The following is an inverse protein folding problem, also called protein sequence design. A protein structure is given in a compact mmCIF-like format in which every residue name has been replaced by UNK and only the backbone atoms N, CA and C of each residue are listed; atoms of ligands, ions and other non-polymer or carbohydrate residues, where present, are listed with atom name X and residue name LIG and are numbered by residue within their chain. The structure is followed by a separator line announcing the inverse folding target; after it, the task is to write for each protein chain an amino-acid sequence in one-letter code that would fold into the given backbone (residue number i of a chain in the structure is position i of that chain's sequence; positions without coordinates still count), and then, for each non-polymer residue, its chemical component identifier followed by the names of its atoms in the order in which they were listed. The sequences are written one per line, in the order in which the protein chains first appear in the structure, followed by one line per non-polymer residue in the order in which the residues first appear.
data_IF_323578781253
#
_entry.id   IF_323578781253
#
_cell.length_a   1.000
_cell.length_b   1.000
_cell.length_c   1.000
_cell.angle_alpha   90.00
_cell.angle_beta   90.00
_cell.angle_gamma   90.00
#
_symmetry.space_group_name_H-M   'P 1'
#
loop_
_entity.id
_entity.type
_entity.pdbx_description
1 polymer ?
#
# COMPACT_ATOMS: atom_id res chain seq x y z
N UNK A 1 20.88 31.58 -51.00
CA UNK A 1 20.09 30.45 -50.50
C UNK A 1 19.57 30.98 -49.30
N UNK A 2 17.85 31.33 -49.85
CA UNK A 2 16.68 30.64 -49.30
C UNK A 2 16.79 30.32 -47.93
N UNK A 3 15.85 31.24 -46.87
CA UNK A 3 14.50 31.18 -46.42
C UNK A 3 13.59 30.34 -45.30
N UNK A 4 13.34 30.94 -44.23
CA UNK A 4 12.19 30.74 -43.23
C UNK A 4 11.78 29.79 -42.65
N UNK A 5 11.40 29.55 -41.35
CA UNK A 5 10.28 30.13 -41.15
C UNK A 5 10.14 29.83 -39.47
N UNK A 6 9.46 31.17 -38.86
CA UNK A 6 9.10 30.84 -37.67
C UNK A 6 7.77 30.40 -37.70
N UNK A 7 7.42 29.57 -36.18
CA UNK A 7 5.91 29.68 -36.03
C UNK A 7 5.73 29.81 -34.29
N UNK A 8 5.45 30.30 -33.76
CA UNK A 8 4.64 30.01 -32.44
C UNK A 8 3.68 29.01 -32.05
N UNK A 9 3.60 28.96 -30.26
CA UNK A 9 3.01 28.62 -29.70
C UNK A 9 2.85 28.53 -27.95
N UNK A 10 2.62 28.90 -27.57
CA UNK A 10 1.35 28.77 -26.73
C UNK A 10 1.35 27.86 -25.92
N UNK A 11 1.03 28.18 -24.45
CA UNK A 11 0.27 27.95 -23.25
C UNK A 11 -0.95 27.09 -23.64
N UNK A 12 -0.71 26.06 -22.93
CA UNK A 12 -2.02 25.65 -21.93
C UNK A 12 -1.73 25.63 -20.40
N UNK A 13 -2.82 25.85 -20.18
CA UNK A 13 -3.25 25.35 -18.43
C UNK A 13 -4.17 24.33 -18.54
N UNK A 14 -4.30 23.38 -17.37
CA UNK A 14 -5.43 22.69 -16.82
C UNK A 14 -4.86 21.56 -16.78
N UNK A 15 -5.81 20.92 -15.25
CA UNK A 15 -5.99 20.98 -14.43
C UNK A 15 -6.26 20.34 -12.97
N UNK A 16 -5.98 20.83 -11.95
CA UNK A 16 -6.99 20.29 -10.38
C UNK A 16 -7.43 18.59 -10.69
N UNK A 17 -7.12 18.14 -9.44
CA UNK A 17 -7.89 17.26 -8.88
C UNK A 17 -8.05 15.79 -9.74
N UNK A 18 -8.01 14.66 -9.26
CA UNK A 18 -8.44 13.91 -7.80
C UNK A 18 -7.88 13.23 -7.25
N UNK A 19 -7.80 13.44 -5.77
CA UNK A 19 -7.63 12.72 -4.87
C UNK A 19 -8.38 11.72 -4.82
N UNK A 20 -8.32 10.48 -5.72
CA UNK A 20 -9.36 9.49 -5.30
C UNK A 20 -8.55 8.40 -4.39
N UNK A 21 -8.62 8.45 -3.52
CA UNK A 21 -8.18 7.18 -2.51
C UNK A 21 -9.05 5.98 -2.72
N UNK A 22 -8.35 5.62 -3.99
CA UNK A 22 -8.95 4.22 -4.28
C UNK A 22 -9.25 3.09 -2.84
N UNK A 23 -9.94 3.21 -2.30
CA UNK A 23 -10.99 2.70 -0.69
C UNK A 23 -11.58 1.68 -2.35
N UNK A 24 -11.26 0.00 -1.60
CA UNK A 24 -11.86 -1.02 -1.64
C UNK A 24 -11.89 -1.57 -3.48
N UNK A 25 -10.82 -2.39 -3.66
CA UNK A 25 -10.38 -3.33 -4.79
C UNK A 25 -11.91 -3.38 -5.41
N UNK A 26 -12.52 -3.03 -6.36
CA UNK A 26 -13.44 -3.87 -7.34
C UNK A 26 -13.57 -4.49 -8.46
N UNK A 27 -13.32 -5.90 -7.12
CA UNK A 27 -13.39 -7.48 -8.01
C UNK A 27 -14.09 -7.55 -8.65
N UNK A 28 -15.25 -7.28 -9.06
CA UNK A 28 -16.30 -7.46 -10.47
C UNK A 28 -15.92 -7.61 -11.44
N UNK A 29 -15.00 -7.01 -12.10
CA UNK A 29 -14.20 -6.99 -13.33
C UNK A 29 -13.69 -7.49 -13.89
N UNK A 30 -12.64 -7.79 -12.55
CA UNK A 30 -11.09 -8.32 -13.14
C UNK A 30 -11.02 -10.14 -13.72
N UNK A 31 -10.99 -9.70 -15.31
CA UNK A 31 -10.32 -11.02 -16.06
C UNK A 31 -9.18 -11.78 -15.63
N UNK A 32 -8.77 -13.08 -15.31
CA UNK A 32 -7.54 -13.27 -14.96
C UNK A 32 -6.14 -12.91 -15.24
N UNK A 33 -6.10 -12.51 -16.85
CA UNK A 33 -5.17 -11.50 -16.68
C UNK A 33 -4.58 -10.55 -16.00
N UNK A 34 -5.97 -9.43 -15.46
CA UNK A 34 -5.49 -8.86 -14.77
C UNK A 34 -5.60 -8.59 -13.10
N UNK A 35 -5.65 -9.86 -12.57
CA UNK A 35 -5.36 -10.23 -11.41
C UNK A 35 -3.85 -10.51 -11.30
N UNK A 36 -3.24 -11.11 -12.18
CA UNK A 36 -1.56 -11.45 -12.48
C UNK A 36 -1.20 -9.95 -12.18
N UNK A 37 -1.43 -8.96 -13.02
CA UNK A 37 -0.39 -7.69 -12.78
C UNK A 37 -1.14 -6.99 -11.48
N UNK A 38 -1.75 -6.78 -10.84
CA UNK A 38 -2.41 -6.70 -9.65
C UNK A 38 -1.42 -6.93 -8.52
N UNK A 39 -1.07 -8.41 -8.54
CA UNK A 39 -0.86 -9.50 -7.38
C UNK A 39 0.93 -8.77 -7.73
N UNK A 40 1.21 -8.52 -9.32
CA UNK A 40 2.89 -8.31 -9.11
C UNK A 40 2.68 -6.81 -9.02
N UNK A 41 1.89 -6.04 -9.07
CA UNK A 41 2.79 -4.89 -8.20
C UNK A 41 2.71 -4.75 -6.81
N UNK A 42 1.75 -5.38 -5.91
CA UNK A 42 1.88 -5.70 -4.95
C UNK A 42 3.44 -6.64 -4.81
N UNK A 43 3.52 -7.57 -5.52
CA UNK A 43 5.38 -8.53 -4.99
C UNK A 43 6.11 -7.02 -5.29
N UNK A 44 6.14 -6.60 -6.28
CA UNK A 44 7.39 -5.68 -6.72
C UNK A 44 7.67 -4.76 -5.58
N UNK A 45 6.68 -4.12 -4.94
CA UNK A 45 6.24 -2.95 -4.18
C UNK A 45 6.58 -3.10 -2.83
N UNK A 46 6.29 -4.31 -2.55
CA UNK A 46 6.12 -4.67 -0.42
C UNK A 46 6.91 -5.99 -0.43
N UNK A 47 6.76 -7.11 -1.06
CA UNK A 47 7.55 -7.87 -0.97
C UNK A 47 8.75 -8.70 -1.74
N UNK A 48 9.43 -7.78 -2.66
CA UNK A 48 10.14 -8.34 -3.10
C UNK A 48 11.54 -7.42 -2.28
N UNK A 49 12.52 -8.49 -1.96
CA UNK A 49 13.93 -8.02 -1.26
C UNK A 49 14.12 -6.88 -2.08
N UNK A 50 14.89 -6.00 -0.88
CA UNK A 50 15.26 -4.38 -1.35
C UNK A 50 14.16 -3.53 -2.32
N UNK A 51 13.02 -3.72 -2.10
CA UNK A 51 12.04 -2.69 -2.18
C UNK A 51 11.91 -1.73 -1.34
N UNK A 52 11.52 -0.96 -1.92
CA UNK A 52 11.78 0.70 -0.81
C UNK A 52 10.69 0.41 0.26
N UNK A 53 9.74 -0.15 0.08
CA UNK A 53 8.63 -0.58 1.20
C UNK A 53 8.81 -1.92 1.36
N UNK A 54 9.65 -2.53 1.21
CA UNK A 54 9.95 -3.98 1.99
C UNK A 54 9.28 -3.83 3.03
N UNK A 55 7.93 -5.47 3.21
CA UNK A 55 7.71 -5.51 4.57
C UNK A 55 8.85 -6.63 5.20
N UNK A 56 8.81 -6.74 6.76
CA UNK A 56 9.36 -7.43 7.40
C UNK A 56 8.76 -8.53 7.23
N UNK A 57 8.61 -9.57 6.24
CA UNK A 57 7.88 -10.90 6.01
C UNK A 57 9.31 -11.90 6.06
N UNK A 58 8.74 -13.15 6.82
CA UNK A 58 9.89 -14.15 6.83
C UNK A 58 10.07 -14.86 5.75
N UNK A 59 10.82 -15.29 4.98
CA UNK A 59 11.47 -16.33 4.06
C UNK A 59 10.33 -17.11 3.79
N UNK A 60 9.95 -18.17 5.15
CA UNK A 60 9.14 -19.53 4.69
C UNK A 60 7.81 -18.61 4.35
N UNK A 61 7.14 -17.51 4.70
CA UNK A 61 5.94 -16.88 4.19
C UNK A 61 6.33 -16.66 2.77
N UNK A 62 6.73 -16.28 2.39
CA UNK A 62 7.25 -15.49 1.25
C UNK A 62 7.31 -16.66 0.11
N UNK A 63 8.00 -17.60 0.22
CA UNK A 63 7.77 -18.67 -0.24
C UNK A 63 6.29 -18.82 -0.85
N UNK A 64 5.68 -19.51 0.53
CA UNK A 64 4.26 -19.88 0.54
C UNK A 64 3.38 -18.80 -0.85
N UNK A 65 3.63 -17.69 -0.53
CA UNK A 65 3.44 -16.73 -1.39
C UNK A 65 3.58 -17.32 -2.91
N UNK A 66 4.92 -17.07 -3.22
CA UNK A 66 5.64 -17.38 -4.19
C UNK A 66 5.22 -19.00 -4.87
N UNK A 67 4.70 -19.75 -3.98
CA UNK A 67 4.30 -20.98 -4.54
C UNK A 67 2.77 -20.62 -5.00
N UNK A 68 1.96 -20.21 -4.36
CA UNK A 68 0.62 -19.72 -4.70
C UNK A 68 0.40 -19.03 -6.24
N UNK A 69 1.37 -18.26 -6.17
CA UNK A 69 1.50 -17.59 -7.51
C UNK A 69 1.58 -18.43 -8.31
N UNK A 70 2.89 -19.34 -8.59
CA UNK A 70 3.16 -20.23 -9.46
C UNK A 70 1.84 -21.22 -10.07
N UNK A 71 1.46 -21.33 -9.10
CA UNK A 71 -0.40 -22.56 -9.15
C UNK A 71 -1.03 -21.72 -9.42
N UNK A 72 -1.31 -20.39 -9.59
CA UNK A 72 -2.16 -19.49 -10.08
C UNK A 72 -3.42 -19.10 -9.02
N UNK A 73 -3.00 -19.91 -8.05
CA UNK A 73 -4.15 -19.89 -6.66
C UNK A 73 -4.37 -18.75 -6.28
N UNK A 74 -4.87 -17.50 -7.16
CA UNK A 74 -5.00 -16.03 -6.37
C UNK A 74 -6.38 -16.05 -5.87
N UNK A 75 -7.13 -16.63 -5.26
CA UNK A 75 -8.25 -16.60 -4.47
C UNK A 75 -7.85 -16.31 -2.84
N UNK A 76 -6.71 -17.41 -2.71
CA UNK A 76 -6.44 -16.94 -1.36
C UNK A 76 -4.77 -17.00 -1.25
N UNK A 77 -4.16 -15.83 -2.54
CA UNK A 77 -2.75 -16.09 -2.31
C UNK A 77 -2.25 -15.34 -1.18
N UNK A 78 -2.86 -13.78 -0.76
CA UNK A 78 -2.12 -12.92 0.15
C UNK A 78 -2.51 -13.73 1.36
N UNK A 79 -3.12 -14.74 1.35
CA UNK A 79 -3.74 -15.29 2.79
C UNK A 79 -2.06 -15.65 3.67
N UNK A 80 -0.70 -16.13 3.35
CA UNK A 80 -0.02 -16.09 4.57
C UNK A 80 0.62 -14.85 4.82
N UNK A 81 0.47 -14.45 4.23
CA UNK A 81 1.44 -12.83 3.60
C UNK A 81 0.18 -11.31 5.08
N UNK A 82 -0.96 -11.91 4.20
CA UNK A 82 -1.85 -11.16 5.78
C UNK A 82 -1.89 -10.99 6.92
N UNK A 83 -2.00 -12.51 7.56
CA UNK A 83 -1.68 -12.89 8.61
C UNK A 83 -0.38 -12.63 9.12
N UNK A 84 0.12 -12.73 8.42
CA UNK A 84 1.98 -12.05 9.38
C UNK A 84 1.93 -10.85 9.28
N UNK A 85 1.55 -9.88 8.38
CA UNK A 85 1.17 -8.43 8.66
C UNK A 85 0.57 -7.92 9.94
N UNK A 86 -0.42 -8.93 9.89
CA UNK A 86 -1.66 -8.40 11.13
C UNK A 86 -1.14 -9.02 12.66
N UNK A 87 -0.32 -10.05 12.46
CA UNK A 87 0.15 -10.58 13.36
C UNK A 87 1.14 -9.54 13.96
N UNK A 88 2.12 -8.67 12.84
CA UNK A 88 3.09 -8.05 13.72
C UNK A 88 2.40 -6.90 13.94
N UNK A 89 1.58 -6.30 13.71
CA UNK A 89 0.67 -5.20 13.53
C UNK A 89 -0.14 -5.04 15.19
N UNK A 90 -0.53 -6.25 15.55
CA UNK A 90 -1.10 -6.67 16.47
C UNK A 90 0.17 -6.89 17.94
N UNK A 91 0.91 -7.29 17.40
CA UNK A 91 2.02 -7.51 18.90
C UNK A 91 2.54 -6.35 18.50
N UNK A 92 3.63 -5.79 18.12
CA UNK A 92 4.53 -4.78 17.95
C UNK A 92 3.61 -3.33 17.68
N UNK A 93 2.22 -2.91 16.80
CA UNK A 93 2.35 -1.64 16.71
C UNK A 93 0.80 -1.33 17.27
N UNK A 94 -0.14 -2.18 17.79
CA UNK A 94 -1.03 -1.75 18.31
C UNK A 94 -0.95 -1.59 19.29
N UNK A 95 -0.11 -2.31 20.37
CA UNK A 95 0.07 -2.38 22.06
C UNK A 95 0.50 -0.47 22.00
N UNK A 96 1.49 -0.37 21.38
CA UNK A 96 1.92 1.21 21.20
C UNK A 96 1.42 2.40 21.31
N UNK A 97 0.48 1.90 19.83
CA UNK A 97 -0.75 2.86 19.09
C UNK A 97 -1.94 2.93 20.98
N UNK A 98 -2.39 2.00 21.22
CA UNK A 98 -3.05 1.80 22.66
C UNK A 98 -2.79 2.74 23.95
N UNK A 99 -1.27 2.55 23.72
CA UNK A 99 -0.28 3.29 24.97
C UNK A 99 -0.80 4.74 25.14
N UNK A 100 -0.14 5.03 23.74
CA UNK A 100 -0.57 6.31 23.66
C UNK A 100 -1.17 7.17 23.63
N UNK A 101 -2.44 6.26 22.89
CA UNK A 101 -3.83 7.15 23.32
C UNK A 101 -4.21 7.23 24.52
N UNK A 102 -4.05 6.12 25.66
CA UNK A 102 -4.60 5.99 27.11
C UNK A 102 -3.68 7.78 27.89
N UNK A 103 -1.96 7.47 27.30
CA UNK A 103 -1.11 9.02 28.08
C UNK A 103 -1.83 9.73 27.56
N UNK A 104 -2.32 10.13 26.51
CA UNK A 104 -2.52 11.61 25.70
C UNK A 104 -4.14 11.81 26.74
N UNK A 105 -4.86 10.96 27.14
CA UNK A 105 -5.98 10.95 27.47
C UNK A 105 -5.77 11.08 29.17
N UNK A 106 -4.70 10.77 30.26
CA UNK A 106 -4.09 10.91 31.37
C UNK A 106 -3.49 12.44 31.36
N UNK A 107 -2.99 12.43 30.44
CA UNK A 107 -2.58 14.14 30.97
C UNK A 107 -3.47 15.00 30.60
N UNK A 108 -4.52 15.03 30.02
CA UNK A 108 -5.84 16.13 30.01
C UNK A 108 -6.22 15.94 31.18
N UNK A 109 -6.33 14.81 31.58
CA UNK A 109 -7.33 14.59 32.57
C UNK A 109 -6.38 15.53 34.22
N UNK A 110 -5.17 15.58 33.82
CA UNK A 110 -4.16 16.11 34.66
C UNK A 110 -4.07 17.21 35.05
N UNK A 111 -4.36 18.49 33.93
CA UNK A 111 -4.23 19.43 33.38
C UNK A 111 -5.60 19.95 34.03
N UNK A 112 -6.87 19.40 33.78
CA UNK A 112 -8.55 19.75 34.37
C UNK A 112 -8.58 19.76 35.53
N UNK A 113 -7.61 18.86 36.54
CA UNK A 113 -7.44 18.88 38.39
C UNK A 113 -6.75 19.95 38.90
N UNK A 114 -5.80 20.60 38.07
CA UNK A 114 -5.49 21.54 38.41
C UNK A 114 -5.04 23.16 38.20
N UNK A 115 -6.70 23.20 37.73
CA UNK A 115 -7.28 24.53 38.04
C UNK A 115 -8.49 24.36 39.04
#
# INVERSE_FOLDING_TARGET
MLSRNSTDKLYSNDKTTNGTSKTVLDISNLSGENFGIEISKIYYEYLRPGSQFELNIPFTVLQEFQKKMNEQDYINIFEPIKREVLRMVYQNTFPRYIQKQICNNKVIIIFNNMN
#
